data_IF_725134732255
#
_entry.id   IF_725134732255
#
_cell.length_a   1.000
_cell.length_b   1.000
_cell.length_c   1.000
_cell.angle_alpha   90.00
_cell.angle_beta   90.00
_cell.angle_gamma   90.00
#
_symmetry.space_group_name_H-M   'P 1'
#
loop_
_entity.id
_entity.type
_entity.pdbx_description
1 polymer ?
#
# COMPACT_ATOMS: atom_id res chain seq x y z
N UNK A 1 -4.22 -0.03 15.04
CA UNK A 1 -3.95 0.39 13.45
C UNK A 1 -5.74 0.35 12.94
N UNK A 2 -6.05 1.47 12.28
CA UNK A 2 -7.42 1.43 11.35
C UNK A 2 -7.37 1.00 10.26
N UNK A 3 -8.72 0.28 10.10
CA UNK A 3 -9.16 -0.26 8.73
C UNK A 3 -10.02 0.55 7.96
N UNK A 4 -9.99 0.68 6.91
CA UNK A 4 -10.65 0.95 5.88
C UNK A 4 -11.43 -0.06 4.76
N UNK A 5 -12.57 0.25 4.85
CA UNK A 5 -13.64 -0.55 4.12
C UNK A 5 -13.54 0.05 2.44
N UNK A 6 -12.75 -0.98 1.26
CA UNK A 6 -13.05 -0.08 -0.06
C UNK A 6 -14.40 -0.64 -0.70
N UNK A 7 -14.77 0.58 -1.05
CA UNK A 7 -16.49 0.45 -2.06
C UNK A 7 -17.26 -0.52 -2.63
N UNK A 8 -15.87 -0.05 -3.84
CA UNK A 8 -16.30 -1.67 -4.99
C UNK A 8 -16.28 -2.99 -4.51
N UNK A 9 -15.47 -3.53 -3.16
CA UNK A 9 -15.44 -4.38 -3.39
C UNK A 9 -15.64 -5.22 -1.55
N UNK A 10 -15.96 -4.09 -0.55
CA UNK A 10 -16.30 -4.44 0.70
C UNK A 10 -14.93 -4.61 1.62
N UNK A 11 -14.37 -5.08 0.87
CA UNK A 11 -12.71 -5.20 1.18
C UNK A 11 -11.72 -4.44 2.33
N UNK A 12 -11.64 -5.30 3.59
CA UNK A 12 -10.98 -4.48 4.73
C UNK A 12 -10.08 -4.35 4.60
N UNK A 13 -8.72 -2.92 4.54
CA UNK A 13 -8.00 -3.03 4.21
C UNK A 13 -6.97 -2.17 5.29
N UNK A 14 -6.19 -2.68 5.56
CA UNK A 14 -4.77 -1.63 6.14
C UNK A 14 -3.94 -1.40 5.34
N UNK A 15 -3.98 0.57 5.65
CA UNK A 15 -3.47 1.16 5.22
C UNK A 15 -2.19 1.68 5.46
N UNK A 16 -0.86 1.33 6.23
CA UNK A 16 0.15 1.84 6.77
C UNK A 16 0.46 2.61 5.92
N UNK A 17 0.60 4.16 6.68
CA UNK A 17 1.32 4.97 6.18
C UNK A 17 2.97 5.23 5.99
N UNK A 18 3.66 5.33 4.89
CA UNK A 18 5.16 5.89 5.53
C UNK A 18 5.08 7.00 6.03
N UNK A 19 6.35 7.08 6.42
CA UNK A 19 7.12 8.10 7.49
C UNK A 19 7.07 9.37 6.41
N UNK A 20 7.47 9.19 5.35
CA UNK A 20 7.52 10.75 4.47
C UNK A 20 5.79 10.90 4.35
N UNK A 21 4.59 9.98 3.89
CA UNK A 21 3.80 10.33 3.82
C UNK A 21 3.47 11.41 5.37
N UNK A 22 3.20 10.55 6.14
CA UNK A 22 2.84 11.09 7.39
C UNK A 22 2.96 12.27 7.78
N UNK A 23 4.22 12.79 7.49
CA UNK A 23 4.52 14.71 7.67
C UNK A 23 3.48 15.34 7.08
N UNK A 24 2.28 15.12 5.84
CA UNK A 24 1.45 16.06 5.12
C UNK A 24 0.68 15.94 5.72
N UNK A 25 -0.62 14.79 6.27
CA UNK A 25 -2.04 14.91 7.22
C UNK A 25 -1.64 15.61 8.69
N UNK A 26 0.13 15.27 9.37
CA UNK A 26 0.25 15.37 10.52
C UNK A 26 0.35 17.17 10.41
N UNK A 27 0.71 18.06 9.39
CA UNK A 27 0.86 19.30 9.11
C UNK A 27 -0.53 19.58 9.02
N UNK A 28 -1.83 18.95 7.75
CA UNK A 28 -2.88 19.56 7.90
C UNK A 28 -3.32 19.53 9.33
N UNK A 29 -3.41 18.53 10.44
CA UNK A 29 -4.07 18.47 11.38
C UNK A 29 -3.90 19.43 12.52
N UNK A 30 -2.30 20.05 12.37
CA UNK A 30 -1.86 21.13 13.08
C UNK A 30 -2.47 22.15 12.95
N UNK A 31 -2.86 22.12 11.35
CA UNK A 31 -3.12 23.86 11.08
C UNK A 31 -4.41 24.25 11.02
N UNK A 32 -5.69 22.88 10.81
CA UNK A 32 -6.69 22.88 11.17
C UNK A 32 -7.76 22.12 11.94
N UNK A 33 -7.02 22.02 13.18
CA UNK A 33 -7.18 20.78 14.16
C UNK A 33 -8.35 19.89 13.86
N UNK A 34 -8.92 19.50 14.50
CA UNK A 34 -9.62 18.05 14.76
C UNK A 34 -10.78 17.96 13.24
N UNK A 35 -10.46 18.40 12.18
CA UNK A 35 -11.31 17.88 11.11
C UNK A 35 -11.48 16.69 10.50
N UNK A 36 -11.89 16.04 10.20
CA UNK A 36 -12.49 14.69 9.95
C UNK A 36 -12.00 14.24 8.54
N UNK A 37 -12.08 15.43 7.84
CA UNK A 37 -11.77 15.33 6.42
C UNK A 37 -10.39 16.05 6.01
N UNK A 38 -9.75 14.86 5.28
CA UNK A 38 -8.19 15.10 5.39
C UNK A 38 -8.52 15.88 3.56
N UNK A 39 -8.59 15.46 2.83
CA UNK A 39 -8.98 15.90 1.58
C UNK A 39 -10.29 17.04 1.27
N UNK A 40 -9.40 18.27 1.50
CA UNK A 40 -11.13 19.46 1.13
C UNK A 40 -10.32 20.64 0.06
N UNK A 41 -11.55 20.99 0.11
CA UNK A 41 -11.39 22.43 -0.65
C UNK A 41 -11.13 23.21 -0.56
N UNK A 42 -10.50 24.66 -1.32
CA UNK A 42 -9.65 25.60 -0.76
C UNK A 42 -11.52 26.25 0.69
N UNK A 43 -12.49 26.12 0.17
CA UNK A 43 -13.75 27.04 1.17
C UNK A 43 -14.00 25.31 2.21
N UNK A 44 -12.92 24.75 2.57
CA UNK A 44 -12.85 23.19 3.76
C UNK A 44 -13.75 22.22 3.58
N UNK A 45 -14.64 22.49 2.40
CA UNK A 45 -15.41 21.07 2.04
C UNK A 45 -14.77 19.85 1.46
N UNK A 46 -15.25 18.89 1.61
CA UNK A 46 -14.60 17.26 1.26
C UNK A 46 -15.08 17.82 0.03
N UNK A 47 -13.56 17.20 -1.16
CA UNK A 47 -13.81 17.01 -2.06
C UNK A 47 -14.58 16.09 -2.72
N UNK A 48 -14.97 16.30 -4.22
CA UNK A 48 -16.18 15.13 -4.71
C UNK A 48 -14.28 14.47 -5.74
N UNK A 49 -15.37 13.23 -5.66
CA UNK A 49 -14.21 11.91 -6.89
C UNK A 49 -13.72 12.88 -8.23
N UNK A 50 -15.07 13.27 -8.69
CA UNK A 50 -14.49 14.14 -9.94
C UNK A 50 -13.74 15.70 -9.13
N UNK A 51 -13.82 16.40 -8.55
CA UNK A 51 -13.56 17.44 -8.44
C UNK A 51 -11.53 16.99 -8.06
N UNK A 52 -11.73 16.09 -7.66
CA UNK A 52 -10.04 15.00 -7.42
C UNK A 52 -9.56 14.73 -8.32
N UNK A 53 -10.30 14.12 -9.36
CA UNK A 53 -9.65 13.27 -10.46
C UNK A 53 -9.33 15.06 -11.74
N UNK A 54 -10.04 15.86 -11.61
CA UNK A 54 -9.76 17.14 -12.54
C UNK A 54 -8.34 17.94 -12.04
N UNK A 55 -8.48 17.93 -10.43
CA UNK A 55 -6.86 18.10 -9.93
C UNK A 55 -5.87 17.32 -10.15
N UNK A 56 -6.18 16.07 -10.17
CA UNK A 56 -4.89 15.26 -11.07
C UNK A 56 -4.60 15.25 -11.97
N UNK A 57 -5.65 15.20 -13.16
CA UNK A 57 -5.54 15.79 -14.37
C UNK A 57 -4.24 17.16 -14.64
N UNK A 58 -4.80 17.90 -13.94
CA UNK A 58 -4.10 19.35 -14.00
C UNK A 58 -2.85 19.00 -13.84
N UNK A 59 -1.85 18.60 -12.26
CA UNK A 59 -1.46 17.99 -12.05
C UNK A 59 0.37 17.46 -12.80
N UNK A 60 -0.34 16.09 -13.64
CA UNK A 60 -0.01 15.70 -14.09
C UNK A 60 0.47 16.13 -15.76
N UNK A 61 -0.47 17.19 -16.10
CA UNK A 61 -0.12 17.88 -17.64
C UNK A 61 0.96 17.76 -17.97
N UNK A 62 1.24 16.74 -19.53
CA UNK A 62 2.66 16.89 -19.69
C UNK A 62 3.36 15.48 -19.83
N UNK A 63 2.08 14.25 -18.78
CA UNK A 63 2.31 12.67 -19.01
C UNK A 63 1.45 12.22 -20.10
N UNK A 64 1.59 11.67 -21.04
CA UNK A 64 0.54 11.01 -22.39
C UNK A 64 0.56 9.94 -21.58
N UNK A 65 -0.81 9.66 -22.17
CA UNK A 65 -1.55 7.58 -22.00
C UNK A 65 -2.09 7.67 -20.31
N UNK A 66 -2.12 8.48 -18.90
CA UNK A 66 -2.46 8.31 -18.17
C UNK A 66 -3.71 8.48 -17.46
N UNK A 67 -4.11 7.40 -16.46
CA UNK A 67 -5.26 7.22 -16.01
C UNK A 67 -4.87 7.61 -14.13
N UNK A 68 -6.08 7.77 -13.71
CA UNK A 68 -5.95 7.79 -12.50
C UNK A 68 -5.71 6.35 -11.89
N UNK A 69 -6.37 5.43 -12.07
CA UNK A 69 -6.24 3.96 -12.08
C UNK A 69 -4.61 3.32 -12.12
N UNK A 70 -3.52 4.08 -12.77
CA UNK A 70 -2.11 3.87 -13.14
C UNK A 70 -1.42 4.65 -12.05
N UNK A 71 -1.98 5.08 -11.02
CA UNK A 71 -1.57 5.50 -9.62
C UNK A 71 -1.16 4.30 -8.93
N UNK A 72 -2.49 3.55 -8.38
CA UNK A 72 -2.26 2.20 -7.72
C UNK A 72 -1.47 1.30 -8.84
N UNK A 73 -1.36 0.99 -9.94
CA UNK A 73 -0.45 0.43 -10.37
C UNK A 73 1.21 0.57 -10.47
N UNK A 74 1.27 1.77 -10.26
CA UNK A 74 2.80 2.53 -10.17
C UNK A 74 3.15 1.92 -9.17
N UNK A 75 2.24 1.93 -8.03
CA UNK A 75 2.54 1.30 -6.25
C UNK A 75 2.67 -0.03 -6.51
N UNK A 76 1.84 -0.79 -7.22
CA UNK A 76 2.52 -2.17 -7.49
C UNK A 76 3.88 -2.37 -7.66
N UNK A 77 3.84 -1.79 -8.77
CA UNK A 77 5.37 -1.73 -9.63
C UNK A 77 6.59 -1.29 -8.77
N UNK A 78 5.92 0.34 -8.06
CA UNK A 78 7.18 0.30 -6.83
C UNK A 78 7.19 -0.54 -5.87
N UNK A 79 6.49 -1.13 -5.54
CA UNK A 79 6.56 -2.04 -4.11
C UNK A 79 6.97 -3.29 -4.74
N UNK A 80 7.07 -3.89 -5.90
CA UNK A 80 7.63 -4.80 -6.66
C UNK A 80 9.19 -5.03 -6.82
N UNK A 81 9.72 -3.53 -7.63
CA UNK A 81 11.17 -3.01 -7.15
C UNK A 81 11.74 -2.84 -6.29
N UNK A 82 11.12 -2.69 -5.27
CA UNK A 82 11.32 -3.10 -3.92
C UNK A 82 11.68 -4.04 -2.99
N UNK A 83 11.34 -4.84 -3.83
CA UNK A 83 11.59 -5.78 -3.70
C UNK A 83 10.68 -7.13 -2.70
N UNK A 84 9.58 -6.36 -2.85
CA UNK A 84 8.05 -6.85 -1.85
C UNK A 84 7.56 -7.83 -2.65
N UNK A 85 6.96 -9.21 -1.32
CA UNK A 85 6.30 -10.10 -2.18
C UNK A 85 4.71 -10.03 -2.69
N UNK A 86 4.51 -10.45 -3.75
CA UNK A 86 2.97 -10.76 -4.12
C UNK A 86 2.02 -10.36 -2.97
N UNK A 87 2.54 -11.09 -1.74
CA UNK A 87 1.26 -11.33 -0.29
C UNK A 87 1.50 -9.58 0.01
N UNK A 88 2.50 -9.15 0.30
CA UNK A 88 2.64 -8.15 0.68
C UNK A 88 2.11 -6.66 -0.56
N UNK A 89 2.05 -7.11 -1.33
CA UNK A 89 1.86 -5.65 -2.65
C UNK A 89 0.07 -6.21 -2.87
N UNK A 90 -0.88 -7.13 -2.50
CA UNK A 90 -1.98 -7.41 -3.12
C UNK A 90 -2.39 -6.23 -1.60
N UNK A 91 -1.71 -6.70 -0.33
CA UNK A 91 -2.25 -6.62 1.23
C UNK A 91 -2.55 -4.67 1.10
N UNK A 92 -0.74 -4.51 0.88
CA UNK A 92 -0.96 -3.11 0.96
C UNK A 92 -1.97 -2.17 -0.12
N UNK A 93 -1.94 -3.08 -1.03
CA UNK A 93 -2.15 -2.27 -2.42
C UNK A 93 -4.03 -2.72 -2.70
N UNK A 94 -4.14 -3.20 -1.96
CA UNK A 94 -6.46 -3.99 -2.03
C UNK A 94 -6.00 -4.57 -3.59
N UNK A 95 -5.22 -5.23 -4.20
CA UNK A 95 -5.39 -5.90 -5.73
C UNK A 95 -6.01 -6.92 -5.18
N UNK A 96 -6.97 -7.48 -5.90
CA UNK A 96 -7.05 -9.38 -5.90
C UNK A 96 -5.97 -9.62 -6.75
N UNK A 97 -5.04 -10.81 -5.57
CA UNK A 97 -3.65 -11.46 -5.84
C UNK A 97 -3.55 -11.65 -7.90
N UNK A 98 -4.28 -11.96 -8.32
CA UNK A 98 -4.02 -12.20 -9.86
C UNK A 98 -3.98 -11.12 -10.71
N UNK A 99 -4.56 -9.90 -9.92
CA UNK A 99 -4.95 -9.05 -10.25
C UNK A 99 -3.29 -7.95 -10.34
N UNK A 100 -2.97 -8.32 -9.21
CA UNK A 100 -1.60 -7.41 -9.19
C UNK A 100 -0.26 -8.13 -9.77
N UNK A 101 -0.50 -9.61 -9.79
CA UNK A 101 0.70 -9.89 -10.74
C UNK A 101 0.58 -10.01 -12.14
N UNK A 102 -0.53 -9.67 -12.65
CA UNK A 102 -0.74 -9.43 -14.18
C UNK A 102 0.16 -7.46 -14.12
N UNK A 103 -0.52 -7.24 -13.36
CA UNK A 103 0.26 -5.42 -13.51
C UNK A 103 1.96 -5.54 -13.45
N UNK A 104 2.23 -6.06 -12.81
CA UNK A 104 3.58 -6.68 -12.65
C UNK A 104 4.39 -7.22 -13.54
N UNK A 105 3.53 -8.42 -13.96
CA UNK A 105 4.03 -8.79 -15.38
C UNK A 105 3.91 -8.59 -16.76
N UNK A 106 2.87 -7.46 -16.73
CA UNK A 106 2.65 -6.37 -17.65
C UNK A 106 4.26 -5.32 -17.45
N UNK A 107 4.64 -5.21 -16.67
CA UNK A 107 5.72 -4.10 -16.47
C UNK A 107 7.04 -4.55 -16.35
N UNK A 108 7.66 -5.66 -15.63
CA UNK A 108 8.72 -6.08 -15.55
C UNK A 108 8.79 -7.15 -16.20
N UNK A 109 9.58 -6.69 -17.89
CA UNK A 109 9.93 -7.76 -18.82
C UNK A 109 11.39 -8.29 -18.49
N UNK A 110 12.05 -7.76 -17.32
CA UNK A 110 13.23 -8.74 -16.68
C UNK A 110 13.28 -9.51 -16.00
N UNK A 111 13.15 -10.89 -15.97
CA UNK A 111 13.56 -11.89 -15.55
C UNK A 111 14.74 -11.61 -13.81
N UNK A 112 14.50 -10.66 -13.41
CA UNK A 112 15.21 -10.48 -12.23
C UNK A 112 16.13 -11.48 -10.68
N UNK A 113 16.80 -11.67 -10.32
CA UNK A 113 17.08 -12.43 -9.62
C UNK A 113 16.89 -12.13 -8.45
N UNK A 114 16.06 -10.87 -8.08
CA UNK A 114 16.07 -10.28 -6.80
C UNK A 114 15.23 -11.05 -5.79
N UNK A 115 14.17 -11.49 -6.76
CA UNK A 115 12.72 -12.12 -6.06
C UNK A 115 13.07 -13.12 -5.16
N UNK A 116 14.25 -14.09 -6.26
CA UNK A 116 14.59 -15.47 -5.71
C UNK A 116 15.77 -15.30 -5.05
N UNK A 117 16.63 -14.20 -4.55
CA UNK A 117 17.52 -13.85 -3.49
C UNK A 117 16.69 -14.17 -2.33
N UNK A 118 15.40 -12.55 -2.46
CA UNK A 118 14.92 -12.39 -1.01
C UNK A 118 13.96 -13.58 -0.61
N UNK A 119 13.79 -14.29 -1.44
CA UNK A 119 13.05 -15.76 -1.04
C UNK A 119 13.97 -16.46 -0.02
N UNK A 120 15.25 -17.06 -0.55
CA UNK A 120 16.01 -17.68 -0.17
C UNK A 120 16.34 -17.10 1.26
N UNK A 121 17.14 -15.59 1.10
CA UNK A 121 16.93 -14.45 1.94
C UNK A 121 15.67 -14.81 3.56
N UNK A 122 14.55 -15.29 2.91
CA UNK A 122 13.62 -14.54 3.97
C UNK A 122 13.25 -16.17 5.27
N UNK A 123 13.55 -17.37 4.22
CA UNK A 123 13.60 -18.58 3.82
C UNK A 123 15.00 -18.82 5.08
N UNK A 124 15.74 -18.45 5.15
CA UNK A 124 16.99 -18.47 5.96
C UNK A 124 16.55 -17.77 7.39
N UNK A 125 16.19 -16.38 7.09
CA UNK A 125 15.62 -15.85 8.21
C UNK A 125 14.89 -16.42 9.46
N UNK A 126 14.03 -17.14 8.41
CA UNK A 126 12.48 -17.81 8.96
C UNK A 126 13.21 -19.13 9.67
N UNK A 127 14.31 -19.89 9.32
CA UNK A 127 14.79 -20.85 10.00
C UNK A 127 15.76 -20.59 11.18
N UNK A 128 16.31 -19.48 10.92
CA UNK A 128 17.10 -18.99 12.23
C UNK A 128 16.19 -18.23 13.29
N UNK A 129 14.96 -18.73 13.42
CA UNK A 129 14.61 -17.74 14.31
C UNK A 129 13.85 -19.34 15.32
N UNK A 130 14.56 -18.95 16.87
CA UNK A 130 14.20 -19.99 17.51
C UNK A 130 12.45 -20.68 17.34
N UNK A 131 12.48 -21.54 17.42
CA UNK A 131 10.91 -21.84 17.80
C UNK A 131 10.82 -21.63 19.45
N UNK A 132 9.80 -20.72 19.74
CA UNK A 132 8.88 -20.59 21.12
C UNK A 132 8.61 -22.32 21.44
N UNK A 133 9.08 -22.62 22.16
CA UNK A 133 9.00 -24.22 22.77
C UNK A 133 7.45 -23.50 23.74
N UNK A 134 6.22 -23.73 23.52
CA UNK A 134 5.42 -23.37 24.45
C UNK A 134 5.29 -24.64 25.42
N UNK A 135 6.41 -24.50 26.33
CA UNK A 135 6.62 -25.56 27.65
C UNK A 135 4.75 -25.50 28.21
N UNK A 136 4.02 -26.46 27.84
CA UNK A 136 2.75 -26.98 28.82
C UNK A 136 3.29 -27.82 30.19
N UNK A 137 4.04 -26.75 31.40
CA UNK A 137 3.95 -27.07 32.71
C UNK A 137 2.82 -27.16 32.96
N UNK A 138 2.24 -28.40 33.00
CA UNK A 138 1.05 -28.45 33.93
C UNK A 138 1.65 -28.79 35.52
N UNK A 139 1.12 -27.98 36.38
CA UNK A 139 1.54 -27.90 38.05
C UNK A 139 1.21 -29.32 38.64
N UNK A 140 2.01 -30.20 39.69
CA UNK A 140 1.74 -31.09 40.23
C UNK A 140 0.48 -30.95 41.31
N UNK A 141 -0.10 -32.14 41.02
CA UNK A 141 -1.67 -32.03 41.78
C UNK A 141 -1.22 -32.17 43.34
#
# INVERSE_FOLDING_TARGET
MRVLRQSKTGAHLAIPVTAGLRTVPDAEKTRRGSALTICTTSRGQPRTLDGYKTSFAKTAAGIEGRTFHDTRDTAVLRLARAGCGSPEIYSITGHGPKSAEAIVAKHDLSRDSRPAISAVETLEKHKARPQAVNGSDKPPE
#
